data_IF_959655122770
#
_entry.id   IF_959655122770
#
_cell.length_a   1.000
_cell.length_b   1.000
_cell.length_c   1.000
_cell.angle_alpha   90.00
_cell.angle_beta   90.00
_cell.angle_gamma   90.00
#
_symmetry.space_group_name_H-M   'P 1'
#
loop_
_entity.id
_entity.type
_entity.pdbx_description
1 polymer ?
#
# COMPACT_ATOMS: atom_id res chain seq x y z
N UNK A 1 17.35 -1.56 -5.73
CA UNK A 1 16.07 -1.45 -6.87
C UNK A 1 15.12 -1.41 -6.28
N UNK A 2 14.50 -0.45 -6.72
CA UNK A 2 12.72 -0.16 -6.51
C UNK A 2 11.96 -1.18 -7.39
N UNK A 3 11.32 -1.66 -6.92
CA UNK A 3 10.44 -2.65 -7.76
C UNK A 3 8.43 -2.14 -7.49
N UNK A 4 8.29 -1.98 -8.63
CA UNK A 4 6.79 -1.49 -8.54
C UNK A 4 5.37 -2.78 -8.77
N UNK A 5 4.75 -2.48 -7.64
CA UNK A 5 3.45 -3.69 -7.67
C UNK A 5 1.98 -2.87 -7.92
N UNK A 6 1.47 -3.40 -8.76
CA UNK A 6 0.54 -3.05 -9.00
C UNK A 6 -0.64 -3.19 -7.41
N UNK A 7 -1.26 -2.39 -6.56
CA UNK A 7 -1.96 -2.54 -5.38
C UNK A 7 -3.25 -3.16 -5.76
N UNK A 8 -3.71 -3.07 -6.87
CA UNK A 8 -5.14 -3.41 -7.14
C UNK A 8 -5.09 -5.16 -7.31
N UNK A 9 -3.57 -5.49 -7.45
CA UNK A 9 -3.94 -6.95 -7.91
C UNK A 9 -3.46 -8.22 -6.13
N UNK A 10 -4.71 -7.76 -6.11
CA UNK A 10 -5.06 -8.53 -4.50
C UNK A 10 -4.93 -9.62 -4.68
N UNK A 11 -5.27 -10.50 -5.82
CA UNK A 11 -5.02 -11.81 -5.57
C UNK A 11 -3.87 -12.27 -5.26
N UNK A 12 -2.95 -11.55 -5.99
CA UNK A 12 -1.12 -11.97 -6.00
C UNK A 12 -0.60 -10.92 -5.23
N UNK A 13 -0.73 -9.92 -4.36
CA UNK A 13 -0.58 -9.17 -3.73
C UNK A 13 0.60 -9.87 -2.21
N UNK A 14 0.18 -10.44 -1.87
CA UNK A 14 0.59 -11.82 -0.61
C UNK A 14 2.28 -12.14 -1.35
N UNK A 15 2.12 -12.58 -2.63
CA UNK A 15 2.86 -13.45 -3.10
C UNK A 15 4.31 -12.52 -3.68
N UNK A 16 3.91 -11.50 -4.29
CA UNK A 16 4.73 -10.04 -4.66
C UNK A 16 5.19 -9.27 -3.27
N UNK A 17 4.30 -9.11 -2.42
CA UNK A 17 5.47 -8.63 -1.29
C UNK A 17 6.76 -9.64 -0.81
N UNK A 18 6.24 -11.11 -0.92
CA UNK A 18 7.06 -12.38 -0.55
C UNK A 18 8.15 -12.39 -1.10
N UNK A 19 8.26 -12.22 -2.65
CA UNK A 19 9.24 -11.51 -4.15
C UNK A 19 9.84 -10.81 -3.72
N UNK A 20 9.60 -9.68 -2.95
CA UNK A 20 10.23 -8.74 -2.72
C UNK A 20 11.11 -8.93 -1.21
N UNK A 21 10.82 -9.57 -0.46
CA UNK A 21 11.97 -9.33 0.64
C UNK A 21 13.55 -9.15 0.84
N UNK A 22 13.61 -8.08 1.64
CA UNK A 22 14.89 -7.02 1.12
C UNK A 22 15.18 -6.23 0.12
N UNK A 23 14.42 -6.04 -0.53
CA UNK A 23 13.98 -4.78 -1.35
C UNK A 23 12.79 -3.80 -1.08
N UNK A 24 12.72 -2.96 -1.48
CA UNK A 24 11.73 -1.36 -1.57
C UNK A 24 11.22 -1.51 -3.04
N UNK A 25 10.09 -1.28 -2.05
CA UNK A 25 8.64 -1.67 -3.14
C UNK A 25 8.03 0.17 -3.39
N UNK A 26 7.50 -0.16 -4.23
CA UNK A 26 6.40 1.49 -4.72
C UNK A 26 5.29 0.19 -5.35
N UNK A 27 4.03 0.77 -4.80
CA UNK A 27 2.57 0.68 -5.06
C UNK A 27 2.11 1.70 -6.24
N UNK A 28 1.27 0.83 -7.16
CA UNK A 28 0.73 1.73 -7.95
C UNK A 28 -0.69 2.84 -7.45
N UNK A 29 -0.90 2.67 -5.62
CA UNK A 29 -1.36 3.67 -5.50
C UNK A 29 -0.29 4.93 -4.39
N UNK A 30 0.98 4.63 -5.07
CA UNK A 30 1.34 5.83 -4.28
C UNK A 30 1.99 5.75 -2.98
N UNK A 31 1.64 4.18 -2.13
CA UNK A 31 2.35 3.64 -1.31
C UNK A 31 3.88 3.47 -1.58
N UNK A 32 4.61 3.38 -0.50
CA UNK A 32 5.74 2.86 -0.24
C UNK A 32 6.25 2.23 1.00
N UNK A 33 6.81 0.74 0.26
CA UNK A 33 7.34 -0.25 1.40
C UNK A 33 9.26 -0.59 1.64
N UNK A 34 9.89 -0.42 2.75
CA UNK A 34 11.26 -1.25 2.76
C UNK A 34 11.09 -2.63 3.57
N UNK A 35 11.08 -3.63 2.38
CA UNK A 35 10.95 -4.78 3.14
C UNK A 35 12.57 -5.73 3.82
N UNK A 36 12.78 -4.40 3.69
CA UNK A 36 14.39 -4.78 4.32
C UNK A 36 14.16 -4.61 6.02
N UNK A 37 14.01 -5.50 6.88
CA UNK A 37 14.18 -5.66 8.37
C UNK A 37 15.15 -5.02 8.79
N UNK A 38 14.65 -3.85 9.26
CA UNK A 38 15.16 -3.34 10.60
C UNK A 38 15.08 -3.38 12.16
N UNK A 39 15.59 -4.08 12.67
CA UNK A 39 15.34 -4.42 14.19
C UNK A 39 14.34 -5.03 14.36
N UNK A 40 13.75 -5.67 13.25
CA UNK A 40 12.15 -6.84 13.54
C UNK A 40 11.43 -6.13 12.75
N UNK A 41 11.25 -4.30 12.06
CA UNK A 41 10.21 -3.82 11.55
C UNK A 41 10.74 -3.55 10.01
N UNK A 42 9.26 -3.58 9.20
CA UNK A 42 9.46 -3.42 8.36
C UNK A 42 8.95 -1.55 7.93
N UNK A 43 9.52 -0.35 7.22
CA UNK A 43 8.91 0.73 7.25
C UNK A 43 8.05 1.02 6.04
N UNK A 44 7.19 2.02 6.03
CA UNK A 44 6.60 2.36 4.73
C UNK A 44 6.47 3.99 4.90
N UNK A 45 5.67 4.55 3.77
CA UNK A 45 5.44 5.71 3.95
C UNK A 45 3.99 5.81 2.60
N UNK A 46 2.94 6.30 3.34
CA UNK A 46 1.56 6.43 2.59
C UNK A 46 1.88 7.40 1.26
N UNK A 47 0.80 7.66 0.39
CA UNK A 47 1.14 8.57 -0.50
C UNK A 47 1.22 10.03 -0.55
N UNK A 48 1.72 10.49 0.83
CA UNK A 48 1.26 11.74 1.25
C UNK A 48 2.72 11.50 1.78
N UNK A 49 3.56 10.51 1.83
CA UNK A 49 4.92 10.84 2.50
C UNK A 49 4.57 10.86 4.29
N UNK A 50 3.44 10.38 4.41
CA UNK A 50 3.86 9.78 5.94
C UNK A 50 4.23 8.48 6.75
N UNK A 51 5.10 8.37 7.71
CA UNK A 51 4.99 7.20 7.80
C UNK A 51 4.02 6.26 8.68
N UNK A 52 5.03 5.14 8.37
CA UNK A 52 3.99 3.76 8.71
C UNK A 52 4.91 2.63 8.96
N UNK A 53 4.59 1.74 9.72
CA UNK A 53 5.58 0.90 10.19
C UNK A 53 4.76 -0.31 10.76
N UNK A 54 5.35 -1.98 10.45
CA UNK A 54 4.69 -2.35 11.45
C UNK A 54 5.80 -4.29 11.49
N UNK A 55 5.85 -4.34 12.17
CA UNK A 55 6.49 -5.83 12.95
C UNK A 55 7.26 -6.93 11.59
N UNK A 56 8.28 -7.27 11.46
CA UNK A 56 8.72 -8.20 10.33
C UNK A 56 8.37 -9.65 10.22
N UNK A 57 7.69 -9.72 12.14
CA UNK A 57 7.27 -11.57 11.81
C UNK A 57 6.01 -12.16 10.89
N UNK A 58 5.46 -13.20 11.23
CA UNK A 58 4.54 -13.86 10.22
C UNK A 58 3.07 -13.24 10.29
N UNK A 59 3.03 -12.44 11.06
CA UNK A 59 1.83 -11.10 10.77
C UNK A 59 1.99 -10.16 10.05
N UNK A 60 3.06 -9.78 9.15
CA UNK A 60 3.44 -9.03 8.85
C UNK A 60 2.57 -8.44 6.95
N UNK A 61 2.35 -9.35 6.78
CA UNK A 61 1.67 -9.33 5.26
C UNK A 61 0.34 -9.42 5.24
N UNK A 62 -0.51 -9.46 6.47
CA UNK A 62 -2.15 -8.99 6.02
C UNK A 62 -2.01 -7.51 7.08
N UNK A 63 -0.74 -6.90 7.35
CA UNK A 63 -0.53 -5.57 8.02
C UNK A 63 -0.24 -4.61 6.59
N UNK A 64 0.58 -4.96 6.41
CA UNK A 64 1.04 -4.84 4.65
C UNK A 64 -0.41 -4.13 3.71
N UNK A 65 -1.11 -6.12 3.48
CA UNK A 65 -2.25 -5.93 2.43
C UNK A 65 -3.46 -4.79 2.93
N UNK A 66 -3.61 -5.15 4.28
CA UNK A 66 -4.37 -3.93 4.97
C UNK A 66 -3.97 -2.34 5.28
N UNK A 67 -3.10 -2.15 5.28
CA UNK A 67 -2.70 -0.93 4.69
C UNK A 67 -2.81 0.07 3.43
N UNK A 68 -2.11 -0.88 2.21
CA UNK A 68 -2.30 -0.68 1.33
C UNK A 68 -3.97 -0.59 0.67
N UNK A 69 -4.64 -1.56 0.91
CA UNK A 69 -5.75 -1.59 1.03
C UNK A 69 -6.88 -0.09 1.33
N UNK A 70 -6.01 0.46 2.72
CA UNK A 70 -6.78 1.69 3.37
C UNK A 70 -6.60 2.68 2.11
N UNK A 71 -5.32 2.93 1.87
CA UNK A 71 -4.75 3.76 0.93
C UNK A 71 -5.39 3.57 -0.90
N UNK A 72 -5.50 2.53 -1.30
CA UNK A 72 -6.32 2.32 -2.65
C UNK A 72 -7.74 3.31 -2.23
N UNK A 73 -8.46 3.36 -1.31
CA UNK A 73 -9.52 4.45 -1.31
C UNK A 73 -8.84 5.91 -1.32
N UNK A 74 -9.73 6.49 -1.74
CA UNK A 74 -9.49 8.31 -2.13
C UNK A 74 -9.44 8.87 -0.82
N UNK A 75 -8.73 9.01 -0.55
CA UNK A 75 -8.32 9.65 1.16
C UNK A 75 -7.48 10.88 1.30
N UNK A 76 -7.67 11.89 1.89
CA UNK A 76 -7.03 12.84 1.91
C UNK A 76 -5.45 12.87 2.41
N UNK A 77 -4.72 13.55 3.18
CA UNK A 77 -3.04 13.58 3.78
C UNK A 77 -3.88 13.17 4.99
N UNK A 78 -4.95 13.44 5.89
CA UNK A 78 -5.12 13.28 7.01
C UNK A 78 -6.15 11.94 7.40
N UNK A 79 -6.47 11.15 5.76
CA UNK A 79 -6.57 9.78 6.41
C UNK A 79 -8.07 9.86 6.41
N UNK A 80 -8.77 10.95 5.96
CA UNK A 80 -10.24 10.88 5.66
C UNK A 80 -10.83 10.58 4.54
N UNK A 81 -11.98 10.15 4.04
CA UNK A 81 -12.54 9.61 2.96
C UNK A 81 -12.78 11.09 2.43
N UNK A 82 -12.28 10.95 0.86
CA UNK A 82 -12.80 12.33 0.08
C UNK A 82 -14.11 11.34 -0.56
N UNK A 83 -15.29 12.42 -0.08
CA UNK A 83 -16.35 11.91 -1.16
C UNK A 83 -16.20 12.59 -2.53
N UNK A 84 -16.52 11.31 -3.56
CA UNK A 84 -16.80 11.42 -4.75
C UNK A 84 -17.90 12.34 -4.82
N UNK A 85 -18.12 13.73 -6.05
CA UNK A 85 -19.04 14.41 -6.60
C UNK A 85 -19.61 13.15 -6.82
N UNK A 86 -21.02 12.78 -6.76
CA UNK A 86 -21.89 11.88 -7.56
C UNK A 86 -22.07 11.63 -9.03
N UNK A 87 -21.62 13.04 -9.42
CA UNK A 87 -21.26 12.65 -11.61
C UNK A 87 -20.24 12.41 -11.51
N UNK A 88 -20.06 11.78 -10.96
CA UNK A 88 -18.55 10.96 -11.53
C UNK A 88 -18.52 9.97 -11.65
N UNK A 89 -19.58 9.01 -10.88
CA UNK A 89 -20.12 7.78 -10.65
C UNK A 89 -20.58 7.11 -12.26
N UNK A 90 -20.97 8.02 -13.08
CA UNK A 90 -21.49 7.82 -13.78
C UNK A 90 -21.57 7.92 -15.17
N UNK A 91 -19.59 8.58 -15.48
CA UNK A 91 -18.20 8.60 -15.91
C UNK A 91 -17.95 7.28 -16.58
N UNK A 92 -17.54 6.20 -15.73
CA UNK A 92 -17.07 5.45 -16.15
C UNK A 92 -17.83 3.71 -16.53
N UNK A 93 -19.72 3.83 -16.25
CA UNK A 93 -20.71 3.18 -16.88
C UNK A 93 -20.53 3.33 -18.96
N UNK A 94 -20.39 4.01 -19.15
CA UNK A 94 -20.21 4.16 -20.71
C UNK A 94 -19.06 4.41 -21.28
#
# INVERSE_FOLDING_TARGET
MVVEIDSDDKDNLADLIKANLGNSVEFSNGCWLSLEDDNGIFWGECPYGQNWCCNSDNGFIESVINWIAYWDEPRTETGELVELPKDLETLSAN
#
